data_IF_174850645203
#
_entry.id   IF_174850645203
#
_cell.length_a   1.000
_cell.length_b   1.000
_cell.length_c   1.000
_cell.angle_alpha   90.00
_cell.angle_beta   90.00
_cell.angle_gamma   90.00
#
_symmetry.space_group_name_H-M   'P 1'
#
loop_
_entity.id
_entity.type
_entity.pdbx_description
1 polymer ?
#
# COMPACT_ATOMS: atom_id res chain seq x y z
N UNK A 1 -17.51 -11.82 3.74
CA UNK A 1 -16.78 -11.26 3.39
C UNK A 1 -15.66 -11.15 2.28
N UNK A 2 -15.35 -10.84 1.61
CA UNK A 2 -14.60 -10.70 0.49
C UNK A 2 -13.37 -10.52 0.85
N UNK A 3 -12.96 -10.60 0.04
CA UNK A 3 -11.49 -9.89 0.11
C UNK A 3 -11.10 -9.72 -1.12
N UNK A 4 -10.16 -8.13 -1.19
CA UNK A 4 -9.78 -7.84 -2.32
C UNK A 4 -8.65 -6.97 -2.21
N UNK A 5 -7.33 -7.38 -3.34
CA UNK A 5 -6.27 -6.81 -3.62
C UNK A 5 -6.09 -5.90 -4.11
N UNK A 6 -5.99 -4.69 -3.13
CA UNK A 6 -5.91 -3.24 -4.13
C UNK A 6 -4.66 -3.06 -4.38
N UNK A 7 -4.30 -2.47 -5.88
CA UNK A 7 -2.96 -2.33 -5.81
C UNK A 7 -3.00 -0.62 -6.76
N UNK A 8 -2.37 0.25 -5.61
CA UNK A 8 -2.40 1.53 -6.19
C UNK A 8 -0.64 1.67 -7.08
N UNK A 9 -1.02 2.88 -8.09
CA UNK A 9 0.06 2.82 -8.73
C UNK A 9 -0.34 4.64 -9.35
N UNK A 10 0.98 4.86 -9.80
CA UNK A 10 1.22 6.11 -11.02
C UNK A 10 2.15 5.33 -12.09
N UNK A 11 1.57 5.06 -13.24
CA UNK A 11 2.51 5.28 -13.92
C UNK A 11 3.65 6.09 -14.33
N UNK A 12 2.41 7.59 -14.98
CA UNK A 12 2.99 8.46 -15.60
C UNK A 12 3.12 9.07 -14.46
N UNK A 13 3.95 9.91 -13.43
CA UNK A 13 3.98 10.38 -12.80
C UNK A 13 4.67 11.97 -12.70
N UNK A 14 3.99 13.15 -12.49
CA UNK A 14 4.55 13.81 -12.63
C UNK A 14 5.43 14.87 -12.08
N UNK A 15 6.32 15.51 -13.29
CA UNK A 15 7.73 15.79 -12.72
C UNK A 15 7.84 16.77 -11.58
N UNK A 16 6.43 17.45 -11.09
CA UNK A 16 6.54 18.51 -10.08
C UNK A 16 5.89 17.82 -8.61
N UNK A 17 5.93 16.26 -8.63
CA UNK A 17 5.49 15.69 -7.69
C UNK A 17 6.67 15.48 -6.65
N UNK A 18 6.61 16.21 -5.12
CA UNK A 18 8.19 16.42 -4.43
C UNK A 18 8.80 14.98 -4.06
N UNK A 19 10.19 15.22 -3.83
CA UNK A 19 10.78 13.68 -3.42
C UNK A 19 10.65 12.50 -4.31
N UNK A 20 10.00 12.71 -5.42
CA UNK A 20 10.12 11.50 -6.65
C UNK A 20 11.56 11.53 -7.38
N UNK A 21 11.91 10.10 -7.34
CA UNK A 21 13.52 10.37 -8.00
C UNK A 21 13.14 9.56 -9.22
N UNK A 22 12.27 8.55 -9.21
CA UNK A 22 12.02 7.10 -9.93
C UNK A 22 10.52 8.11 -10.78
N UNK A 23 10.41 8.55 -11.82
CA UNK A 23 9.88 8.78 -13.08
C UNK A 23 10.06 8.54 -14.39
N UNK A 24 10.53 7.47 -14.76
CA UNK A 24 10.57 7.11 -15.87
C UNK A 24 9.40 6.38 -16.10
N UNK A 25 8.51 6.39 -17.28
CA UNK A 25 7.43 5.61 -17.63
C UNK A 25 7.60 4.02 -17.65
N UNK A 26 8.19 4.09 -18.59
CA UNK A 26 8.60 2.83 -19.29
C UNK A 26 9.35 1.75 -18.41
N UNK A 27 10.06 2.41 -17.43
CA UNK A 27 10.61 1.21 -16.30
C UNK A 27 9.80 0.94 -15.07
N UNK A 28 8.57 2.62 -14.76
CA UNK A 28 7.73 1.84 -14.02
C UNK A 28 6.79 0.91 -14.77
N UNK A 29 6.25 1.19 -15.46
CA UNK A 29 5.35 0.27 -16.22
C UNK A 29 5.70 -1.27 -16.61
N UNK A 30 7.26 -1.62 -16.32
CA UNK A 30 7.90 -2.64 -16.20
C UNK A 30 7.89 -3.23 -15.11
N UNK A 31 8.22 -2.57 -14.12
CA UNK A 31 8.39 -3.05 -12.40
C UNK A 31 6.68 -3.28 -12.30
N UNK A 32 5.75 -2.61 -12.76
CA UNK A 32 4.59 -3.01 -12.15
C UNK A 32 3.95 -3.92 -12.78
N UNK A 33 3.98 -4.22 -14.23
CA UNK A 33 3.86 -6.03 -14.72
C UNK A 33 4.07 -6.97 -14.24
N UNK A 34 5.77 -6.96 -14.10
CA UNK A 34 6.91 -7.48 -13.18
C UNK A 34 5.64 -8.48 -11.91
N UNK A 35 5.50 -7.55 -11.13
CA UNK A 35 5.03 -7.70 -10.12
C UNK A 35 3.18 -8.08 -10.17
N UNK A 36 2.47 -7.31 -11.03
CA UNK A 36 1.23 -7.86 -11.49
C UNK A 36 1.28 -9.45 -11.41
N UNK A 37 2.36 -9.88 -12.52
CA UNK A 37 2.44 -11.86 -12.90
C UNK A 37 3.08 -12.17 -11.64
N UNK A 38 3.38 -11.63 -10.10
CA UNK A 38 3.54 -12.46 -8.77
C UNK A 38 2.34 -12.15 -8.26
N UNK A 39 1.52 -11.41 -8.72
CA UNK A 39 0.40 -10.85 -7.75
C UNK A 39 -0.78 -11.62 -8.25
N UNK A 40 -1.06 -12.10 -9.78
CA UNK A 40 -1.89 -12.77 -10.17
C UNK A 40 -1.77 -14.44 -9.86
N UNK A 41 -0.55 -15.19 -9.59
CA UNK A 41 -0.29 -16.24 -8.91
C UNK A 41 -1.23 -16.21 -7.30
N UNK A 42 -0.94 -15.44 -6.65
CA UNK A 42 -1.43 -15.15 -5.16
C UNK A 42 -2.97 -14.90 -5.50
N UNK A 43 -4.03 -13.96 -6.62
CA UNK A 43 -4.80 -13.57 -6.45
C UNK A 43 -5.56 -15.49 -6.92
N UNK A 44 -5.35 -16.09 -8.00
CA UNK A 44 -5.15 -17.26 -7.91
C UNK A 44 -5.31 -18.34 -7.39
N UNK A 45 -4.44 -18.28 -6.38
CA UNK A 45 -4.62 -19.33 -5.30
C UNK A 45 -5.73 -19.17 -4.26
N UNK A 46 -5.60 -17.83 -3.97
CA UNK A 46 -6.76 -17.38 -2.95
C UNK A 46 -7.92 -16.62 -2.99
N UNK A 47 -8.48 -16.64 -4.13
CA UNK A 47 -9.41 -16.36 -5.06
C UNK A 47 -9.84 -14.96 -5.09
N UNK A 48 -8.79 -13.94 -4.54
CA UNK A 48 -8.89 -12.31 -4.15
C UNK A 48 -9.42 -12.23 -5.44
N UNK A 49 -10.54 -10.92 -4.95
CA UNK A 49 -10.62 -9.75 -5.83
C UNK A 49 -9.39 -9.07 -6.03
N UNK A 50 -9.38 -8.23 -7.41
CA UNK A 50 -8.03 -7.74 -7.25
C UNK A 50 -8.29 -6.34 -8.45
N UNK A 51 -7.57 -5.25 -8.00
CA UNK A 51 -7.91 -4.28 -8.49
C UNK A 51 -6.26 -3.22 -8.60
N UNK A 52 -6.20 -2.92 -9.75
CA UNK A 52 -5.35 -1.98 -10.23
C UNK A 52 -5.56 -0.12 -10.18
N UNK A 53 -5.80 0.53 -9.53
CA UNK A 53 -5.82 1.79 -9.94
C UNK A 53 -5.02 2.82 -9.92
N UNK A 54 -4.97 3.57 -10.81
CA UNK A 54 -4.00 4.33 -11.15
C UNK A 54 -4.38 5.75 -11.26
N UNK A 55 -3.69 7.00 -11.10
CA UNK A 55 -3.82 8.25 -11.08
C UNK A 55 -3.13 9.19 -12.13
N UNK A 56 -2.68 8.38 -12.83
CA UNK A 56 -1.82 9.19 -14.01
C UNK A 56 -2.09 8.99 -15.22
N UNK A 57 -2.54 7.98 -15.16
CA UNK A 57 -3.41 7.38 -16.87
C UNK A 57 -4.90 7.45 -16.52
N UNK A 58 -5.57 8.04 -18.08
CA UNK A 58 -6.96 7.53 -18.00
C UNK A 58 -6.98 6.03 -18.24
N UNK A 59 -8.73 6.02 -18.23
CA UNK A 59 -8.56 4.25 -18.70
C UNK A 59 -8.31 3.56 -20.02
N UNK A 60 -8.73 3.99 -20.69
CA UNK A 60 -8.35 4.20 -22.07
C UNK A 60 -6.80 3.86 -21.96
N UNK A 61 -5.83 4.74 -21.80
CA UNK A 61 -4.72 4.07 -21.33
C UNK A 61 -3.75 3.48 -20.60
N UNK A 62 -4.99 3.01 -19.87
CA UNK A 62 -4.60 2.22 -18.58
C UNK A 62 -5.23 0.81 -19.82
N UNK A 63 -5.78 0.66 -20.07
CA UNK A 63 -6.42 -0.90 -20.42
C UNK A 63 -5.29 -0.93 -21.85
N UNK A 64 -4.94 -0.35 -22.57
CA UNK A 64 -4.32 -0.38 -23.85
C UNK A 64 -3.04 -0.79 -23.18
N UNK A 65 -1.82 -0.71 -21.82
CA UNK A 65 -0.94 -0.76 -21.78
C UNK A 65 -0.76 -2.14 -20.79
N UNK A 66 -1.75 -2.44 -19.79
CA UNK A 66 -2.26 -3.30 -18.81
C UNK A 66 -2.55 -4.71 -19.99
N UNK A 67 -2.24 -5.54 -20.50
CA UNK A 67 -2.40 -7.09 -21.01
C UNK A 67 -3.24 -7.49 -20.29
N UNK A 68 -4.77 -7.48 -20.40
CA UNK A 68 -5.71 -8.04 -19.66
C UNK A 68 -5.91 -10.04 -19.92
N UNK A 69 -5.58 -9.96 -21.07
CA UNK A 69 -5.52 -11.59 -21.56
C UNK A 69 -4.14 -11.66 -20.55
N UNK A 70 -3.41 -11.48 -20.16
CA UNK A 70 -2.53 -12.22 -18.95
C UNK A 70 -2.70 -11.84 -17.49
N UNK A 71 -3.78 -11.14 -17.46
CA UNK A 71 -4.75 -10.67 -16.08
C UNK A 71 -5.77 -11.02 -15.67
N UNK A 72 -6.50 -12.00 -16.09
CA UNK A 72 -8.12 -12.59 -15.97
C UNK A 72 -8.25 -12.07 -14.42
N UNK A 73 -9.54 -11.23 -14.90
CA UNK A 73 -10.67 -10.94 -13.65
C UNK A 73 -9.65 -9.62 -13.08
N UNK A 74 -8.92 -8.90 -13.25
CA UNK A 74 -8.40 -7.72 -12.46
C UNK A 74 -9.19 -6.62 -13.39
N UNK A 75 -9.34 -5.88 -12.28
CA UNK A 75 -10.76 -4.86 -12.60
C UNK A 75 -9.46 -3.54 -12.47
N UNK A 76 -9.61 -3.03 -13.41
CA UNK A 76 -8.95 -1.49 -14.00
C UNK A 76 -9.58 -0.29 -13.19
N UNK A 77 -9.00 0.55 -12.85
CA UNK A 77 -9.65 2.15 -12.26
C UNK A 77 -8.89 2.77 -12.33
N UNK A 78 -9.44 4.10 -13.33
CA UNK A 78 -8.59 5.16 -13.60
C UNK A 78 -8.98 6.25 -12.61
N UNK A 79 -8.01 6.80 -11.41
CA UNK A 79 -8.62 7.36 -10.89
C UNK A 79 -8.63 9.18 -11.16
N UNK A 80 -9.35 10.12 -11.24
CA UNK A 80 -8.84 11.62 -11.10
C UNK A 80 -8.06 11.99 -11.31
N UNK A 81 -7.61 13.01 -12.22
CA UNK A 81 -6.40 13.25 -11.94
C UNK A 81 -5.87 14.10 -10.85
N UNK A 82 -4.63 14.47 -10.28
CA UNK A 82 -4.45 15.21 -9.08
C UNK A 82 -4.06 16.81 -10.05
N UNK A 83 -4.73 17.57 -9.11
CA UNK A 83 -4.55 19.42 -9.74
C UNK A 83 -3.06 19.50 -8.73
N UNK A 84 -2.62 20.71 -9.42
CA UNK A 84 -1.18 21.29 -9.04
C UNK A 84 -0.93 21.45 -7.73
N UNK A 85 -2.37 21.99 -6.90
CA UNK A 85 -2.61 21.68 -5.25
C UNK A 85 -2.74 20.84 -4.69
N UNK A 86 -2.89 19.47 -5.10
CA UNK A 86 -2.69 18.36 -4.63
C UNK A 86 -1.50 17.91 -4.77
N UNK A 87 -0.79 18.00 -6.06
CA UNK A 87 0.60 17.32 -6.55
C UNK A 87 1.79 18.01 -5.33
N UNK A 88 1.90 18.98 -5.08
CA UNK A 88 2.70 19.95 -4.29
C UNK A 88 2.66 18.85 -2.59
N UNK A 89 1.51 18.42 -2.26
CA UNK A 89 1.05 17.68 -0.92
C UNK A 89 2.13 16.50 -0.92
N UNK A 90 2.67 15.92 -2.40
CA UNK A 90 3.46 14.60 -2.46
C UNK A 90 2.75 13.50 -2.73
N UNK A 91 3.43 12.48 -3.49
CA UNK A 91 3.34 11.06 -3.94
C UNK A 91 1.96 10.33 -2.98
N UNK A 92 2.05 10.33 -1.39
CA UNK A 92 1.46 10.22 -0.22
C UNK A 92 0.17 10.42 -0.75
N UNK A 93 -0.44 12.07 -0.65
CA UNK A 93 -1.35 12.43 -1.08
C UNK A 93 -1.81 11.46 -2.26
N UNK A 94 -1.23 11.48 -3.29
CA UNK A 94 -1.85 10.65 -4.86
C UNK A 94 -2.17 9.99 -4.18
N UNK A 95 -1.65 8.49 -3.66
CA UNK A 95 -1.94 7.66 -3.18
C UNK A 95 -3.28 7.46 -2.18
N UNK A 96 -3.45 8.27 -1.20
CA UNK A 96 -4.49 8.54 -0.90
C UNK A 96 -6.00 8.62 -1.14
N UNK A 97 -5.82 9.41 -2.28
CA UNK A 97 -6.73 10.05 -3.37
C UNK A 97 -6.67 8.53 -3.99
N UNK A 98 -6.12 8.64 -4.64
CA UNK A 98 -6.44 6.85 -5.54
C UNK A 98 -7.09 6.02 -4.40
N UNK A 99 -6.88 5.77 -3.31
CA UNK A 99 -7.71 5.24 -2.01
C UNK A 99 -9.05 5.04 -1.95
N UNK A 100 -9.64 6.67 -1.93
CA UNK A 100 -10.24 7.15 -1.41
C UNK A 100 -11.33 6.83 -2.75
N UNK A 101 -10.95 7.07 -3.94
CA UNK A 101 -11.86 7.40 -5.43
C UNK A 101 -12.47 5.42 -5.01
N UNK A 102 -11.16 4.67 -5.08
CA UNK A 102 -11.67 3.09 -5.13
C UNK A 102 -12.65 2.74 -3.92
N UNK A 103 -12.36 3.12 -2.91
CA UNK A 103 -13.52 2.65 -1.58
C UNK A 103 -15.12 3.67 -2.21
N UNK A 104 -15.03 4.77 -2.81
CA UNK A 104 -15.97 5.49 -3.07
C UNK A 104 -16.92 4.84 -4.62
N UNK A 105 -15.98 4.38 -5.09
CA UNK A 105 -16.66 3.58 -6.35
C UNK A 105 -16.79 2.13 -7.09
N UNK A 106 -16.30 1.09 -5.75
CA UNK A 106 -16.55 0.10 -5.26
C UNK A 106 -17.73 -0.05 -4.75
N UNK A 107 -18.32 -1.20 -5.14
CA UNK A 107 -19.52 -1.65 -4.08
C UNK A 107 -18.77 -2.22 -3.54
N UNK A 108 -17.87 -1.93 -2.34
CA UNK A 108 -17.34 -2.72 -1.12
C UNK A 108 -18.15 -2.69 0.13
N UNK A 109 -18.35 -3.82 0.96
CA UNK A 109 -18.85 -3.66 2.28
C UNK A 109 -17.89 -3.71 3.52
N UNK A 110 -18.31 -2.63 4.81
CA UNK A 110 -17.58 -2.41 5.37
C UNK A 110 -16.76 -3.53 6.07
N UNK A 111 -17.33 -4.80 6.09
CA UNK A 111 -16.45 -6.03 7.08
C UNK A 111 -15.88 -6.65 5.43
N UNK A 112 -15.79 -5.97 4.09
CA UNK A 112 -14.68 -6.37 3.71
C UNK A 112 -13.22 -6.23 3.95
N UNK A 113 -12.43 -7.25 3.28
CA UNK A 113 -11.38 -7.11 3.59
C UNK A 113 -10.48 -6.48 2.43
N UNK A 114 -9.57 -5.45 3.10
CA UNK A 114 -8.80 -5.19 1.84
C UNK A 114 -6.95 -5.31 2.02
N UNK A 115 -6.89 -5.74 1.16
CA UNK A 115 -5.12 -6.12 1.15
C UNK A 115 -4.68 -5.09 0.38
N UNK A 116 -3.65 -3.79 0.38
CA UNK A 116 -3.31 -2.65 -0.25
C UNK A 116 -2.21 -3.01 -0.09
N UNK A 117 -1.31 -2.69 -1.77
CA UNK A 117 -0.26 -2.46 -2.05
C UNK A 117 0.03 -1.96 -2.72
N UNK A 118 1.13 -1.42 -3.05
CA UNK A 118 1.45 -0.53 -4.17
C UNK A 118 2.04 -1.35 -5.35
N UNK A 119 1.25 -1.17 -6.90
CA UNK A 119 1.49 -2.10 -7.66
C UNK A 119 2.97 -2.18 -7.89
N UNK A 120 3.67 -1.53 -7.97
CA UNK A 120 5.20 -1.68 -8.28
C UNK A 120 6.06 -2.58 -7.24
N UNK A 121 5.01 -3.14 -6.08
CA UNK A 121 5.76 -3.63 -5.28
C UNK A 121 5.03 -5.13 -5.07
N UNK A 122 6.02 -6.58 -4.77
CA UNK A 122 5.41 -7.66 -3.97
C UNK A 122 6.00 -8.11 -2.67
N UNK A 123 4.56 -8.69 -2.15
CA UNK A 123 5.76 -9.02 -1.13
C UNK A 123 5.94 -10.40 -1.03
N UNK A 124 7.19 -11.11 -0.69
CA UNK A 124 7.86 -12.51 -1.28
C UNK A 124 7.05 -12.97 -0.04
N UNK A 125 7.44 -12.99 1.29
CA UNK A 125 6.39 -13.31 2.34
C UNK A 125 4.91 -13.50 2.58
N UNK A 126 4.12 -13.14 1.51
CA UNK A 126 2.87 -13.05 1.48
C UNK A 126 2.33 -13.78 2.43
N UNK A 127 2.24 -15.30 1.84
CA UNK A 127 1.72 -16.66 2.16
C UNK A 127 2.12 -16.57 3.97
N UNK A 128 3.20 -16.17 4.17
CA UNK A 128 3.03 -17.02 5.78
C UNK A 128 2.44 -15.63 6.27
N UNK A 129 2.09 -13.86 5.73
CA UNK A 129 1.58 -12.92 6.90
C UNK A 129 0.15 -13.20 6.43
N UNK A 130 -0.31 -13.57 5.44
CA UNK A 130 -1.83 -13.94 5.05
C UNK A 130 -2.47 -14.54 6.18
N UNK A 131 -1.78 -15.56 7.14
CA UNK A 131 -2.01 -16.52 7.71
C UNK A 131 -2.37 -15.48 8.83
N UNK A 132 -1.69 -14.91 9.29
CA UNK A 132 -1.98 -14.07 10.30
C UNK A 132 -3.29 -13.40 10.38
N UNK A 133 -3.43 -13.00 8.90
CA UNK A 133 -5.35 -12.23 8.65
C UNK A 133 -6.18 -12.69 8.54
N UNK A 134 -6.20 -14.33 8.37
CA UNK A 134 -7.17 -15.21 7.88
C UNK A 134 -8.74 -14.41 8.76
N UNK A 135 -7.91 -14.64 10.17
CA UNK A 135 -8.12 -15.29 11.38
C UNK A 135 -8.92 -14.01 12.41
N UNK A 136 -8.73 -12.92 11.66
CA UNK A 136 -8.76 -11.22 12.80
C UNK A 136 -9.41 -10.60 11.37
N UNK A 137 -10.33 -9.81 12.11
CA UNK A 137 -11.17 -8.47 11.56
C UNK A 137 -10.26 -7.02 12.17
N UNK A 138 -8.84 -7.12 12.25
CA UNK A 138 -8.16 -5.82 12.39
C UNK A 138 -7.18 -5.30 11.18
N UNK A 139 -7.29 -4.35 12.21
CA UNK A 139 -5.77 -3.67 10.98
C UNK A 139 -4.58 -4.28 11.10
N UNK A 140 -4.08 -4.77 10.42
CA UNK A 140 -2.68 -5.54 10.32
C UNK A 140 -1.65 -4.40 9.42
N UNK A 141 -0.65 -4.22 9.99
CA UNK A 141 0.47 -2.96 9.43
C UNK A 141 1.60 -3.41 10.13
N UNK A 142 2.78 -2.77 9.16
CA UNK A 142 4.15 -2.69 10.10
C UNK A 142 4.46 -1.25 10.20
N UNK A 143 5.35 -1.35 11.86
CA UNK A 143 5.93 0.21 12.40
C UNK A 143 7.42 0.23 11.77
N UNK A 144 7.82 1.64 12.05
CA UNK A 144 9.43 1.35 12.02
C UNK A 144 9.38 1.39 13.44
N UNK A 145 11.15 1.05 14.24
CA UNK A 145 11.63 1.01 15.20
C UNK A 145 11.04 2.27 16.67
N UNK A 146 10.96 3.61 15.24
CA UNK A 146 10.78 5.04 16.09
C UNK A 146 9.11 5.07 16.41
N UNK A 147 8.56 4.22 15.90
CA UNK A 147 6.68 4.19 15.56
C UNK A 147 6.00 5.43 15.56
N UNK A 148 6.86 6.23 15.19
CA UNK A 148 6.27 8.00 14.52
C UNK A 148 5.91 7.57 13.08
N UNK A 149 6.65 6.11 12.37
CA UNK A 149 5.73 5.83 10.68
C UNK A 149 5.26 4.47 11.15
N UNK A 150 4.17 4.26 10.33
CA UNK A 150 4.17 3.03 9.68
C UNK A 150 3.95 2.82 8.16
N UNK A 151 3.96 1.65 7.79
CA UNK A 151 4.47 1.37 6.54
C UNK A 151 3.15 1.19 5.54
N UNK A 152 3.17 2.15 4.61
CA UNK A 152 1.59 2.31 3.90
C UNK A 152 1.65 1.67 2.51
N UNK A 153 3.26 1.08 2.17
CA UNK A 153 3.41 0.17 0.98
C UNK A 153 2.87 -0.74 1.07
N UNK A 154 2.47 -1.74 2.40
CA UNK A 154 1.49 -2.97 2.53
C UNK A 154 0.66 -2.49 3.90
N UNK A 155 -0.46 -2.89 4.14
CA UNK A 155 -0.93 -3.40 5.05
C UNK A 155 -2.13 -4.10 4.31
N UNK A 156 -3.45 -4.11 5.88
CA UNK A 156 -4.24 -5.07 5.54
C UNK A 156 -5.59 -4.34 6.94
N UNK A 157 -6.95 -4.16 6.49
CA UNK A 157 -7.69 -3.48 7.11
C UNK A 157 -9.03 -3.64 6.51
N UNK A 158 -10.09 -3.79 7.02
CA UNK A 158 -11.40 -3.40 6.73
C UNK A 158 -11.89 -2.32 6.15
N UNK A 159 -12.31 -2.55 5.11
CA UNK A 159 -13.44 -1.61 4.48
C UNK A 159 -13.95 -0.07 5.20
N UNK A 160 -14.63 -0.19 6.47
CA UNK A 160 -15.17 0.59 7.65
C UNK A 160 -13.42 1.37 8.14
N UNK A 161 -12.61 0.79 8.04
CA UNK A 161 -11.27 0.80 9.21
C UNK A 161 -10.82 2.11 7.93
N UNK A 162 -10.62 1.41 6.28
CA UNK A 162 -9.71 2.09 5.19
C UNK A 162 -10.87 3.36 4.98
N UNK A 163 -12.23 3.71 5.32
CA UNK A 163 -12.99 4.93 4.72
C UNK A 163 -12.59 6.04 6.37
N UNK A 164 -12.45 5.13 7.63
CA UNK A 164 -11.90 6.28 8.54
C UNK A 164 -10.70 6.34 8.67
N UNK A 165 -9.62 6.00 8.08
CA UNK A 165 -8.32 6.45 7.81
C UNK A 165 -8.40 7.42 6.64
N UNK A 166 -8.73 7.28 5.37
CA UNK A 166 -8.88 8.10 4.70
C UNK A 166 -9.45 9.66 4.70
N UNK A 167 -10.33 9.51 5.57
CA UNK A 167 -11.60 10.76 6.43
C UNK A 167 -10.35 11.91 7.19
N UNK A 168 -9.47 10.56 8.00
CA UNK A 168 -8.55 11.34 9.30
C UNK A 168 -7.35 12.03 8.33
N UNK A 169 -6.67 11.43 7.62
CA UNK A 169 -5.58 11.67 6.62
C UNK A 169 -5.59 12.59 5.62
N UNK A 170 -6.97 12.98 4.89
CA UNK A 170 -6.74 13.91 3.61
C UNK A 170 -6.70 15.29 4.00
N UNK A 171 -6.60 16.02 5.21
CA UNK A 171 -6.38 17.11 5.77
C UNK A 171 -5.36 17.28 6.11
N UNK A 172 -4.32 16.17 6.53
CA UNK A 172 -3.38 16.36 8.13
C UNK A 172 -2.24 15.75 6.86
N UNK A 173 -2.41 15.00 5.43
CA UNK A 173 -0.81 14.94 4.58
C UNK A 173 -0.44 15.98 3.56
N UNK A 174 0.69 16.39 4.29
CA UNK A 174 1.39 17.62 3.33
C UNK A 174 2.83 17.31 4.10
N UNK A 175 3.57 17.10 2.56
CA UNK A 175 5.12 16.95 2.75
C UNK A 175 5.46 17.83 2.86
N UNK A 176 5.21 19.25 2.30
CA UNK A 176 5.79 20.23 2.30
C UNK A 176 6.01 20.91 4.02
N UNK A 177 5.09 20.19 5.05
CA UNK A 177 5.53 20.56 6.27
C UNK A 177 5.69 19.14 7.09
N UNK A 178 6.47 18.37 6.13
CA UNK A 178 7.20 16.98 6.92
C UNK A 178 6.17 15.86 7.64
N UNK A 179 4.76 16.29 6.61
CA UNK A 179 3.86 15.55 7.46
C UNK A 179 3.41 14.52 6.43
N UNK A 180 4.19 12.96 6.06
CA UNK A 180 4.15 12.57 5.06
C UNK A 180 3.16 11.28 5.84
N UNK A 181 2.30 10.42 3.92
CA UNK A 181 1.32 9.37 4.79
C UNK A 181 1.37 8.54 6.07
N UNK A 182 3.20 7.64 6.12
CA UNK A 182 3.69 7.24 7.00
C UNK A 182 3.29 7.41 8.61
N UNK A 183 3.31 8.76 8.69
CA UNK A 183 3.30 9.55 10.02
C UNK A 183 2.17 9.43 10.24
N UNK A 184 0.91 9.53 9.54
CA UNK A 184 -0.25 10.07 9.59
C UNK A 184 -1.21 8.59 9.99
N UNK A 185 -0.73 7.72 9.07
CA UNK A 185 -0.78 6.36 9.25
C UNK A 185 -0.92 5.52 10.61
N UNK A 186 0.48 6.17 11.09
CA UNK A 186 0.93 5.80 12.52
C UNK A 186 0.01 6.37 13.49
N UNK A 187 -0.13 7.86 13.74
CA UNK A 187 -1.13 8.79 13.98
C UNK A 187 -2.55 8.05 14.32
N UNK A 188 -2.93 8.02 12.91
CA UNK A 188 -4.31 7.37 13.22
C UNK A 188 -4.49 5.83 13.66
N UNK A 189 -3.51 5.48 13.74
CA UNK A 189 -3.62 3.76 14.12
C UNK A 189 -3.40 3.82 15.91
N UNK A 190 -2.55 4.92 16.47
CA UNK A 190 -2.48 5.02 17.93
C UNK A 190 -3.19 6.15 18.53
N UNK A 191 -3.97 6.67 17.93
CA UNK A 191 -5.02 7.08 18.23
C UNK A 191 -6.21 7.09 18.19
N UNK A 192 -6.92 6.27 17.02
CA UNK A 192 -8.06 5.98 17.07
C UNK A 192 -8.37 4.33 16.67
N UNK A 193 -7.56 3.58 16.58
CA UNK A 193 -7.79 2.22 16.57
C UNK A 193 -6.51 1.24 17.14
N UNK A 194 -6.39 1.69 18.03
CA UNK A 194 -4.79 0.87 18.94
C UNK A 194 -5.75 -0.14 19.18
N UNK A 195 -6.57 -0.44 19.66
CA UNK A 195 -7.36 -1.78 20.12
C UNK A 195 -7.62 -2.85 19.18
N UNK A 196 -7.88 -2.07 17.84
CA UNK A 196 -8.84 -3.19 16.64
C UNK A 196 -7.32 -2.82 15.58
N UNK A 197 -5.63 -2.85 16.01
CA UNK A 197 -4.85 -3.19 15.33
C UNK A 197 -3.63 -4.52 15.77
N UNK A 198 -3.15 -4.34 14.96
CA UNK A 198 -2.11 -5.64 15.24
C UNK A 198 -1.10 -5.45 14.35
N UNK A 199 0.36 -5.09 14.88
CA UNK A 199 1.56 -5.12 14.29
C UNK A 199 2.00 -6.08 13.61
N UNK A 200 2.06 -5.91 12.44
CA UNK A 200 2.59 -7.94 11.95
C UNK A 200 3.79 -8.32 12.57
N UNK A 201 3.64 -9.76 12.80
CA UNK A 201 4.86 -10.45 14.03
C UNK A 201 5.87 -10.53 13.04
N UNK A 202 6.06 -10.69 11.60
CA UNK A 202 7.13 -10.55 10.28
C UNK A 202 6.79 -9.06 9.60
N UNK A 203 8.19 -8.99 9.01
CA UNK A 203 8.44 -7.70 8.44
C UNK A 203 7.74 -8.21 6.92
N UNK A 204 7.12 -7.25 6.37
CA UNK A 204 6.83 -7.59 4.73
C UNK A 204 7.94 -7.59 4.20
N UNK A 205 8.34 -8.46 3.20
CA UNK A 205 9.42 -8.69 2.55
C UNK A 205 9.51 -8.48 1.08
N UNK A 206 9.42 -6.80 1.17
CA UNK A 206 9.16 -6.00 -0.44
C UNK A 206 10.40 -6.31 -1.35
N UNK A 207 9.64 -7.08 -2.88
CA UNK A 207 10.05 -7.13 -3.92
C UNK A 207 9.70 -5.75 -4.89
N UNK A 208 10.40 -5.01 -5.10
CA UNK A 208 10.16 -3.80 -6.00
C UNK A 208 10.95 -2.92 -6.24
N UNK A 209 11.17 -1.65 -6.75
CA UNK A 209 11.72 -0.66 -6.83
C UNK A 209 11.31 0.74 -5.92
N UNK A 210 12.08 1.67 -5.41
CA UNK A 210 11.65 2.52 -4.21
C UNK A 210 11.38 3.82 -5.61
N UNK A 211 10.00 4.52 -5.32
CA UNK A 211 9.43 5.49 -5.93
C UNK A 211 10.39 6.77 -5.67
N UNK A 212 10.95 7.07 -4.04
CA UNK A 212 11.72 7.85 -3.79
C UNK A 212 12.58 8.09 -4.08
N UNK A 213 13.14 7.03 -3.96
CA UNK A 213 15.15 6.81 -4.31
C UNK A 213 15.15 5.86 -5.38
N UNK A 214 14.70 5.46 -6.19
CA UNK A 214 15.27 4.71 -7.45
C UNK A 214 15.64 3.15 -7.00
N UNK A 215 15.61 3.08 -5.52
CA UNK A 215 16.85 1.81 -5.41
C UNK A 215 15.96 0.07 -5.57
N UNK A 216 16.79 -0.69 -5.68
CA UNK A 216 15.65 -1.66 -5.39
C UNK A 216 15.98 -2.46 -4.17
N UNK A 217 14.77 -2.62 -3.91
CA UNK A 217 14.59 -3.55 -2.45
C UNK A 217 15.53 -5.06 -1.78
N UNK A 218 16.98 -4.74 -1.58
CA UNK A 218 17.69 -5.62 -1.22
C UNK A 218 17.10 -6.75 -0.76
N UNK A 219 17.50 -7.89 -1.02
CA UNK A 219 16.80 -9.35 0.07
C UNK A 219 17.75 -9.47 1.39
N UNK A 220 18.70 -9.31 1.25
CA UNK A 220 19.49 -9.75 2.43
C UNK A 220 20.13 -9.10 3.60
N UNK A 221 20.40 -7.55 3.29
CA UNK A 221 21.15 -6.77 4.66
C UNK A 221 20.73 -5.75 5.46
N UNK A 222 19.46 -5.24 5.35
CA UNK A 222 18.37 -4.79 6.28
C UNK A 222 17.13 -5.09 7.29
N UNK A 223 16.48 -5.91 6.48
CA UNK A 223 15.47 -6.81 6.75
C UNK A 223 15.79 -8.07 8.15
N UNK A 224 16.88 -8.78 7.87
CA UNK A 224 17.20 -10.03 8.84
C UNK A 224 17.71 -9.41 10.37
N UNK A 225 18.70 -8.23 10.25
CA UNK A 225 18.98 -7.38 11.68
C UNK A 225 17.74 -6.87 11.95
N UNK A 226 16.77 -6.47 11.77
CA UNK A 226 16.01 -5.40 11.58
C UNK A 226 14.85 -6.30 12.14
N UNK A 227 14.64 -7.26 11.52
CA UNK A 227 13.70 -8.61 12.45
C UNK A 227 14.27 -9.26 13.09
N UNK A 228 15.45 -9.28 13.63
CA UNK A 228 16.31 -9.79 14.68
C UNK A 228 15.72 -8.59 16.24
N UNK A 229 16.09 -7.73 15.92
CA UNK A 229 15.77 -6.28 16.56
C UNK A 229 14.21 -6.24 17.05
N UNK A 230 13.81 -6.11 15.68
CA UNK A 230 12.34 -5.82 16.48
C UNK A 230 11.44 -7.40 17.03
N UNK A 231 11.51 -9.00 16.59
CA UNK A 231 11.19 -9.41 17.62
C UNK A 231 12.01 -9.08 19.05
N UNK A 232 13.27 -8.91 19.00
CA UNK A 232 13.59 -8.60 20.67
C UNK A 232 13.02 -7.87 21.49
N UNK A 233 12.70 -6.47 20.65
CA UNK A 233 12.41 -5.51 21.33
C UNK A 233 10.52 -5.66 21.69
N UNK A 234 10.23 -6.28 20.71
CA UNK A 234 8.72 -6.62 20.88
C UNK A 234 8.68 -8.05 21.85
N UNK A 235 9.16 -8.84 22.62
CA UNK A 235 9.36 -9.89 23.55
C UNK A 235 9.81 -8.66 24.61
N UNK A 236 10.77 -7.87 24.29
CA UNK A 236 11.00 -6.84 26.10
C UNK A 236 9.51 -6.04 26.40
N UNK A 237 8.54 -6.01 24.96
CA UNK A 237 7.34 -4.97 25.53
C UNK A 237 6.57 -5.52 26.28
N UNK A 238 6.45 -6.45 25.68
CA UNK A 238 5.35 -7.71 26.60
C UNK A 238 5.52 -8.44 28.22
N UNK A 239 7.07 -7.94 28.48
CA UNK A 239 7.72 -8.21 30.00
C UNK A 239 7.03 -6.72 30.78
N UNK A 240 6.95 -5.67 29.90
CA UNK A 240 6.27 -4.26 30.72
C UNK A 240 5.14 -3.41 30.66
N UNK A 241 4.21 -4.52 30.45
CA UNK A 241 3.03 -4.61 30.66
C UNK A 241 2.59 -5.54 31.93
#
# INVERSE_FOLDING_TARGET
>A
MKITLLLTSAIKPSYNTPYLKHIDELSRLRETLKCLLKWSKVVKRYNFNWILIDNTLDEEELRRIIPLESFPKIQLLSAPPLTEKDLIKGAGFGELMSLKYAVNTLQLEDNDLIIKCNARYFIRNFDNLFKFVEDNNKIFFHTYLRLDRAETKFFVMTVSHLRNFLGYAEARVNVQNNIHLEHIFALYIYSNAYHESISLPIEPVIFGVSGRTGAKYKFFTESWLHNIVNTVFKKFRLVFK
#
